data_IF_652854788729
#
_entry.id   IF_652854788729
#
_cell.length_a   1.000
_cell.length_b   1.000
_cell.length_c   1.000
_cell.angle_alpha   90.00
_cell.angle_beta   90.00
_cell.angle_gamma   90.00
#
_symmetry.space_group_name_H-M   'P 1'
#
loop_
_entity.id
_entity.type
_entity.pdbx_description
1 polymer ?
#
# COMPACT_ATOMS: atom_id res chain seq x y z
N UNK A 1 20.53 8.10 -20.75
CA UNK A 1 20.30 6.92 -20.65
C UNK A 1 20.59 6.29 -19.92
N UNK A 2 20.10 6.77 -18.14
CA UNK A 2 19.71 6.51 -17.15
C UNK A 2 18.55 5.72 -16.67
N UNK A 3 17.77 7.59 -17.09
CA UNK A 3 16.44 7.15 -16.55
C UNK A 3 15.34 5.82 -17.12
N UNK A 4 15.70 5.66 -18.52
CA UNK A 4 14.84 4.45 -19.36
C UNK A 4 15.57 3.34 -18.52
N UNK A 5 16.53 3.06 -18.17
CA UNK A 5 16.65 1.87 -17.31
C UNK A 5 16.08 1.80 -15.79
N UNK A 6 15.99 2.56 -15.22
CA UNK A 6 14.96 2.39 -14.05
C UNK A 6 13.83 1.72 -14.53
N UNK A 7 12.87 2.86 -15.35
CA UNK A 7 11.45 2.65 -15.46
C UNK A 7 11.68 0.62 -16.06
N UNK A 8 12.54 0.59 -17.26
CA UNK A 8 12.37 -0.91 -17.50
C UNK A 8 13.10 -1.63 -16.93
N UNK A 9 13.42 -1.76 -15.35
CA UNK A 9 13.97 -2.56 -14.52
C UNK A 9 12.73 -2.70 -13.52
N UNK A 10 12.22 -1.40 -13.33
CA UNK A 10 11.01 -1.60 -12.37
C UNK A 10 9.66 -2.58 -13.07
N UNK A 11 9.35 -2.24 -14.73
CA UNK A 11 8.61 -3.31 -14.90
C UNK A 11 9.42 -4.70 -15.53
N UNK A 12 10.02 -5.05 -15.85
CA UNK A 12 10.87 -6.23 -15.63
C UNK A 12 10.60 -6.63 -13.99
N UNK A 13 10.88 -6.22 -12.79
CA UNK A 13 10.29 -6.76 -11.29
C UNK A 13 9.39 -6.97 -11.00
N UNK A 14 8.21 -5.85 -11.83
CA UNK A 14 7.23 -6.66 -11.78
C UNK A 14 6.74 -7.44 -12.02
N UNK A 15 6.78 -7.85 -13.53
CA UNK A 15 6.48 -8.83 -14.34
C UNK A 15 6.98 -10.49 -13.52
N UNK A 16 8.35 -10.06 -13.22
CA UNK A 16 8.74 -11.36 -12.47
C UNK A 16 8.21 -11.76 -10.88
N UNK A 17 8.02 -10.93 -10.22
CA UNK A 17 7.11 -10.52 -9.31
C UNK A 17 5.66 -11.42 -9.34
N UNK A 18 5.03 -11.27 -10.57
CA UNK A 18 3.39 -11.20 -10.41
C UNK A 18 3.70 -12.82 -11.37
N UNK A 19 4.88 -13.33 -11.35
CA UNK A 19 5.00 -14.95 -12.13
C UNK A 19 5.23 -15.79 -10.87
N UNK A 20 6.43 -15.57 -10.02
CA UNK A 20 6.86 -15.79 -8.68
C UNK A 20 5.76 -16.21 -7.48
N UNK A 21 5.19 -15.26 -7.31
CA UNK A 21 3.83 -15.37 -6.68
C UNK A 21 2.54 -16.16 -7.41
N UNK A 22 2.84 -16.21 -8.65
CA UNK A 22 1.62 -17.23 -9.00
C UNK A 22 2.21 -18.89 -8.73
N UNK A 23 3.29 -18.64 -9.30
CA UNK A 23 4.44 -20.35 -8.53
C UNK A 23 4.21 -20.21 -7.33
N UNK A 24 3.96 -19.54 -6.67
CA UNK A 24 4.12 -19.85 -4.89
C UNK A 24 2.87 -20.14 -4.41
N UNK A 25 1.77 -19.35 -4.81
CA UNK A 25 0.55 -19.12 -4.24
C UNK A 25 -0.38 -19.03 -5.61
N UNK A 26 -0.93 -20.22 -6.61
CA UNK A 26 -1.54 -20.64 -7.95
C UNK A 26 -2.95 -19.97 -7.43
N UNK A 27 -3.04 -19.04 -8.44
CA UNK A 27 -4.88 -18.35 -8.05
C UNK A 27 -5.07 -16.99 -7.10
N UNK A 28 -3.84 -16.99 -6.20
CA UNK A 28 -3.70 -15.29 -5.22
C UNK A 28 -4.18 -14.38 -5.96
N UNK A 29 -3.50 -14.20 -6.85
CA UNK A 29 -4.21 -12.79 -8.03
C UNK A 29 -5.12 -12.95 -8.50
N UNK A 30 -5.84 -13.58 -8.95
CA UNK A 30 -7.17 -13.93 -9.24
C UNK A 30 -8.30 -13.95 -8.65
N UNK A 31 -7.91 -14.61 -7.18
CA UNK A 31 -9.00 -14.11 -5.59
C UNK A 31 -9.03 -12.64 -5.76
N UNK A 32 -7.41 -12.02 -5.16
CA UNK A 32 -7.77 -10.84 -4.86
C UNK A 32 -8.15 -9.75 -6.14
N UNK A 33 -7.75 -10.15 -6.95
CA UNK A 33 -9.16 -9.56 -8.26
C UNK A 33 -10.77 -9.45 -8.24
N UNK A 34 -11.22 -10.33 -7.36
CA UNK A 34 -12.52 -10.42 -6.71
C UNK A 34 -12.97 -9.37 -5.77
N UNK A 35 -12.10 -9.23 -5.26
CA UNK A 35 -12.43 -8.44 -3.61
C UNK A 35 -11.36 -8.40 -2.98
N UNK A 36 -11.01 -7.02 -2.51
CA UNK A 36 -10.07 -6.89 -1.34
C UNK A 36 -10.90 -6.88 0.22
N UNK A 37 -10.52 -7.67 0.87
CA UNK A 37 -10.94 -7.56 2.28
C UNK A 37 -9.78 -7.10 3.71
N UNK A 38 -8.90 -5.88 3.24
CA UNK A 38 -8.06 -5.70 4.38
C UNK A 38 -8.59 -5.57 5.65
N UNK A 39 -8.11 -5.71 6.95
CA UNK A 39 -8.70 -5.30 7.86
C UNK A 39 -8.09 -4.18 8.59
N UNK A 40 -7.02 -3.58 8.16
CA UNK A 40 -6.14 -2.10 8.31
C UNK A 40 -6.26 -0.86 7.42
N UNK A 41 -6.16 0.15 7.86
CA UNK A 41 -6.43 1.10 7.61
C UNK A 41 -4.51 1.90 7.73
N UNK A 42 -3.77 1.74 7.19
CA UNK A 42 -2.29 2.79 7.00
C UNK A 42 -2.28 3.76 6.81
N UNK A 43 -2.00 5.20 7.67
CA UNK A 43 -2.01 6.37 7.24
C UNK A 43 -0.47 6.76 7.62
N UNK A 44 0.49 6.75 6.54
CA UNK A 44 1.75 7.04 6.57
C UNK A 44 2.42 8.04 5.95
N UNK A 45 3.75 8.07 5.85
CA UNK A 45 5.25 9.01 5.29
C UNK A 45 4.93 8.12 3.92
N UNK A 46 5.09 9.11 3.31
CA UNK A 46 5.51 8.97 1.87
C UNK A 46 7.02 8.32 1.58
N UNK A 47 7.82 8.63 2.66
CA UNK A 47 9.20 7.98 2.89
C UNK A 47 9.45 6.79 1.86
N UNK A 48 10.41 6.68 1.23
CA UNK A 48 10.72 5.48 0.37
C UNK A 48 11.53 4.55 1.25
N UNK A 49 11.79 4.84 2.85
CA UNK A 49 12.62 3.79 3.86
C UNK A 49 11.11 2.82 4.40
N UNK A 50 9.90 3.58 4.70
CA UNK A 50 9.34 3.10 5.14
C UNK A 50 7.99 2.62 4.26
N UNK A 51 7.71 1.61 3.46
CA UNK A 51 6.94 1.03 2.81
C UNK A 51 6.32 0.16 3.83
N UNK A 52 4.63 -0.16 4.07
CA UNK A 52 3.65 -0.32 4.93
C UNK A 52 4.41 -1.99 4.71
N UNK A 53 3.93 -2.65 3.69
CA UNK A 53 3.81 -4.12 3.12
C UNK A 53 5.15 -4.73 3.83
N UNK A 54 6.06 -4.20 3.28
CA UNK A 54 7.61 -4.01 3.51
C UNK A 54 8.05 -4.37 5.23
N UNK A 55 7.86 -3.70 6.07
CA UNK A 55 8.06 -2.97 6.98
C UNK A 55 7.25 -4.02 7.82
N UNK A 56 6.01 -4.44 7.87
CA UNK A 56 4.94 -5.29 8.11
C UNK A 56 5.02 -6.66 7.52
N UNK A 57 5.70 -7.07 6.67
CA UNK A 57 5.53 -8.58 5.90
C UNK A 57 4.58 -9.17 5.49
N UNK A 58 3.69 -7.81 5.02
CA UNK A 58 2.21 -8.16 4.27
C UNK A 58 2.07 -8.75 3.20
N UNK A 59 0.80 -9.06 2.61
CA UNK A 59 1.45 -9.68 1.28
C UNK A 59 -0.07 -8.40 0.40
N UNK A 60 -0.17 -8.56 -0.63
CA UNK A 60 -1.21 -7.61 -1.41
C UNK A 60 -2.69 -8.16 -1.19
N UNK A 61 -3.67 -7.27 -0.37
CA UNK A 61 -4.85 -7.31 0.31
C UNK A 61 -5.23 -7.27 1.72
N UNK A 62 -3.75 -7.30 2.47
CA UNK A 62 -3.44 -7.22 3.57
C UNK A 62 -3.75 -5.84 4.92
N UNK A 63 -3.15 -4.50 3.57
CA UNK A 63 -3.66 -3.49 4.37
C UNK A 63 -4.20 -1.98 2.95
N UNK A 64 -5.28 -1.45 3.74
CA UNK A 64 -5.53 -0.53 2.85
C UNK A 64 -4.54 0.49 2.69
N UNK A 65 -4.29 1.57 1.94
CA UNK A 65 -2.69 2.50 2.44
C UNK A 65 -3.35 3.78 1.74
N UNK A 66 -2.71 4.86 2.57
CA UNK A 66 -2.79 5.97 2.54
C UNK A 66 -1.27 6.82 2.64
N UNK A 67 -0.73 7.30 1.89
CA UNK A 67 0.59 7.89 2.62
C UNK A 67 0.66 9.56 1.67
N UNK A 68 1.18 10.15 2.49
CA UNK A 68 1.20 11.85 2.24
C UNK A 68 2.36 12.12 3.21
N UNK A 69 2.90 13.48 2.67
CA UNK A 69 4.36 14.35 3.79
C UNK A 69 4.20 13.96 5.25
N UNK A 70 5.00 13.53 6.11
CA UNK A 70 4.88 13.36 7.44
C UNK A 70 3.75 12.94 7.84
N UNK A 71 2.57 12.15 7.15
CA UNK A 71 1.73 11.17 7.04
C UNK A 71 0.49 12.00 7.94
N UNK A 72 0.53 13.21 7.45
CA UNK A 72 -0.31 14.32 8.17
C UNK A 72 -1.85 14.04 7.94
N UNK A 73 -2.70 14.25 8.99
CA UNK A 73 -4.26 14.06 8.71
C UNK A 73 -4.89 15.31 9.40
N UNK A 74 -5.39 16.08 8.56
CA UNK A 74 -6.22 17.07 8.53
C UNK A 74 -7.86 16.84 8.21
N UNK A 75 -8.46 17.66 8.83
CA UNK A 75 -10.11 16.91 8.93
C UNK A 75 -10.53 18.67 7.56
N UNK A 76 -9.51 19.20 6.74
CA UNK A 76 -10.12 19.91 5.73
C UNK A 76 -8.58 19.22 4.75
N UNK A 77 -8.81 17.99 4.63
CA UNK A 77 -7.68 17.24 3.59
C UNK A 77 -8.97 16.31 2.83
N UNK A 78 -9.39 16.30 1.75
CA UNK A 78 -10.43 15.69 1.15
C UNK A 78 -9.71 14.30 0.93
N UNK A 79 -8.18 14.25 0.74
CA UNK A 79 -7.63 13.42 0.16
C UNK A 79 -7.42 12.42 1.30
N UNK A 80 -7.20 12.35 2.51
CA UNK A 80 -7.16 11.83 3.66
C UNK A 80 -8.70 11.41 4.15
N UNK A 81 -9.70 12.43 4.60
CA UNK A 81 -11.12 12.39 4.64
C UNK A 81 -11.35 10.92 3.97
N UNK A 82 -11.49 11.38 2.00
CA UNK A 82 -11.95 10.44 1.21
C UNK A 82 -11.82 8.83 1.38
N UNK A 83 -10.29 8.81 1.65
CA UNK A 83 -9.68 7.55 1.93
C UNK A 83 -10.21 7.11 3.49
N UNK A 84 -10.06 7.12 4.87
CA UNK A 84 -10.78 6.78 5.98
C UNK A 84 -12.12 6.64 5.36
N UNK A 85 -13.50 7.49 4.95
CA UNK A 85 -14.86 6.91 4.73
C UNK A 85 -14.62 6.02 3.83
N UNK A 86 -14.36 5.87 2.64
CA UNK A 86 -14.06 4.45 2.16
C UNK A 86 -13.80 3.20 2.76
N UNK A 87 -12.19 3.32 3.19
CA UNK A 87 -11.56 2.08 4.05
C UNK A 87 -12.72 1.67 5.46
N UNK A 88 -13.49 2.82 6.20
CA UNK A 88 -14.49 2.17 6.87
C UNK A 88 -15.69 1.31 6.76
N UNK A 89 -16.30 2.55 5.20
CA UNK A 89 -17.63 2.38 5.46
C UNK A 89 -18.02 1.32 4.48
N UNK A 90 -16.97 1.25 2.93
CA UNK A 90 -16.91 0.41 1.95
C UNK A 90 -16.24 -0.77 1.81
N UNK A 91 -14.55 -0.59 2.45
CA UNK A 91 -13.92 -1.60 2.56
C UNK A 91 -13.82 -2.69 3.93
N UNK A 92 -14.67 -2.09 4.97
CA UNK A 92 -14.74 -2.55 6.15
C UNK A 92 -13.42 -2.72 7.08
N UNK A 93 -12.31 -1.78 7.49
CA UNK A 93 -11.35 -2.20 7.85
C UNK A 93 -11.85 -2.13 9.38
N UNK A 94 -11.45 -3.06 10.11
CA UNK A 94 -11.29 -2.68 11.66
C UNK A 94 -10.49 -2.18 12.24
N UNK A 95 -10.04 -1.64 11.79
CA UNK A 95 -8.61 -0.94 12.63
C UNK A 95 -7.49 0.48 11.84
N UNK A 96 -7.84 1.37 11.71
CA UNK A 96 -6.75 2.88 11.81
C UNK A 96 -5.48 2.98 12.72
N UNK A 97 -4.69 2.59 11.81
CA UNK A 97 -2.80 3.45 12.28
C UNK A 97 -2.49 4.73 11.27
N UNK A 98 -2.30 5.51 12.15
CA UNK A 98 -1.54 6.66 12.10
C UNK A 98 0.23 6.19 12.42
N UNK A 99 1.63 6.38 11.07
CA UNK A 99 2.68 5.68 11.81
C UNK A 99 3.40 6.68 11.07
N UNK A 100 3.87 7.39 11.94
CA UNK A 100 5.11 7.98 11.88
C UNK A 100 6.70 7.61 11.91
N UNK A 101 7.60 7.98 11.25
CA UNK A 101 8.63 7.15 11.48
C UNK A 101 9.85 8.29 12.10
N UNK A 102 11.14 7.98 12.57
CA UNK A 102 11.96 8.44 13.12
C UNK A 102 13.04 9.38 11.61
N UNK A 103 13.26 10.29 11.69
CA UNK A 103 14.26 11.18 10.82
C UNK A 103 13.18 11.51 9.75
N UNK A 104 11.77 11.73 9.97
CA UNK A 104 11.12 12.45 8.80
C UNK A 104 11.15 14.42 8.71
N UNK A 105 11.94 14.56 7.14
CA UNK A 105 12.55 15.58 7.05
C UNK A 105 14.17 15.28 6.67
#
# INVERSE_FOLDING_TARGET
>A
MTQDYILARLLSNNAQWAEDVERAEPGFLADLAKAQTPKVLWIGCADSRVPESVVTASKPGDIFVHRNIANQFHLTDDSALSVLTYAVEHVGVSHVLLVGHTNCG
#
